data_IF_781881548736
#
_entry.id   IF_781881548736
#
_cell.length_a   1.000
_cell.length_b   1.000
_cell.length_c   1.000
_cell.angle_alpha   90.00
_cell.angle_beta   90.00
_cell.angle_gamma   90.00
#
_symmetry.space_group_name_H-M   'P 1'
#
loop_
_entity.id
_entity.type
_entity.pdbx_description
1 polymer ?
#
# COMPACT_ATOMS: atom_id res chain seq x y z
N UNK A 1 -27.64 17.36 42.49
CA UNK A 1 -26.56 16.40 42.37
C UNK A 1 -27.74 16.04 40.93
N UNK A 2 -28.67 16.12 40.61
CA UNK A 2 -29.66 16.03 39.16
C UNK A 2 -29.46 16.63 38.67
N UNK A 3 -28.91 18.31 38.26
CA UNK A 3 -28.39 18.95 37.60
C UNK A 3 -27.11 18.98 36.82
N UNK A 4 -26.34 18.04 37.90
CA UNK A 4 -24.25 17.74 37.45
C UNK A 4 -24.81 16.48 36.58
N UNK A 5 -25.59 15.74 36.71
CA UNK A 5 -25.77 14.17 36.32
C UNK A 5 -26.09 14.34 34.53
N UNK A 6 -26.91 15.47 34.73
CA UNK A 6 -27.85 15.64 33.61
C UNK A 6 -26.58 16.10 32.11
N UNK A 7 -25.54 17.20 33.14
CA UNK A 7 -24.64 18.00 32.12
C UNK A 7 -23.92 16.63 31.54
N UNK A 8 -23.24 15.84 32.87
CA UNK A 8 -22.34 14.88 32.45
C UNK A 8 -22.67 13.63 31.41
N UNK A 9 -24.17 13.46 31.63
CA UNK A 9 -24.76 13.22 30.55
C UNK A 9 -25.01 13.26 28.93
N UNK A 10 -25.24 14.88 29.06
CA UNK A 10 -25.39 16.20 28.15
C UNK A 10 -23.74 15.86 27.43
N UNK A 11 -22.87 15.72 27.93
CA UNK A 11 -21.31 15.88 27.80
C UNK A 11 -21.01 14.65 27.38
N UNK A 12 -20.78 13.31 27.80
CA UNK A 12 -20.74 12.05 27.24
C UNK A 12 -21.65 11.68 26.22
N UNK A 13 -23.14 12.52 25.96
CA UNK A 13 -23.59 11.85 24.95
C UNK A 13 -23.27 12.95 23.59
N UNK A 14 -22.63 13.80 23.69
CA UNK A 14 -22.15 14.96 22.44
C UNK A 14 -20.61 14.51 22.24
N UNK A 15 -19.69 14.11 23.39
CA UNK A 15 -18.89 13.59 23.37
C UNK A 15 -18.90 12.19 22.27
N UNK A 16 -19.12 11.25 22.35
CA UNK A 16 -19.46 10.13 22.11
C UNK A 16 -20.67 10.24 20.26
N UNK A 17 -21.52 11.26 20.33
CA UNK A 17 -21.73 11.40 19.17
C UNK A 17 -20.83 12.17 17.93
N UNK A 18 -19.88 13.22 18.66
CA UNK A 18 -18.89 13.39 17.63
C UNK A 18 -17.56 12.58 17.97
N UNK A 19 -17.26 11.74 18.20
CA UNK A 19 -16.21 10.43 18.40
C UNK A 19 -17.01 9.64 17.10
N UNK A 20 -18.26 9.49 17.10
CA UNK A 20 -18.95 8.55 15.79
C UNK A 20 -19.36 9.29 14.93
N UNK A 21 -19.58 10.43 15.01
CA UNK A 21 -18.85 11.17 13.09
C UNK A 21 -17.58 11.46 13.23
N UNK A 22 -16.90 11.77 13.64
CA UNK A 22 -15.45 11.74 13.22
C UNK A 22 -14.63 10.31 12.85
N UNK A 23 -15.17 9.19 13.35
CA UNK A 23 -15.12 7.93 12.79
C UNK A 23 -15.51 7.64 11.61
N UNK A 24 -16.66 7.99 11.61
CA UNK A 24 -17.66 7.85 10.18
C UNK A 24 -17.29 8.74 9.18
N UNK A 25 -16.63 9.81 9.32
CA UNK A 25 -15.76 10.57 7.97
C UNK A 25 -14.42 10.00 7.67
N UNK A 26 -13.76 9.70 8.77
CA UNK A 26 -11.99 8.58 8.74
C UNK A 26 -12.74 7.68 8.02
N UNK A 27 -13.60 6.88 8.14
CA UNK A 27 -14.48 5.59 7.23
C UNK A 27 -14.48 6.01 6.09
N UNK A 28 -15.11 7.17 5.62
CA UNK A 28 -15.71 7.38 4.28
C UNK A 28 -14.21 7.78 3.61
N UNK A 29 -13.41 9.08 4.10
CA UNK A 29 -12.22 8.99 3.71
C UNK A 29 -11.51 8.18 3.22
N UNK A 30 -11.30 6.99 4.13
CA UNK A 30 -10.27 5.61 3.94
C UNK A 30 -11.11 5.20 2.68
N UNK A 31 -12.17 4.77 2.51
CA UNK A 31 -12.57 4.13 1.62
C UNK A 31 -12.69 4.81 -0.07
N UNK A 32 -12.72 6.17 0.27
CA UNK A 32 -12.54 6.74 -0.71
C UNK A 32 -11.06 6.63 -1.34
N UNK A 33 -9.97 6.72 -0.56
CA UNK A 33 -8.51 6.41 -1.04
C UNK A 33 -8.54 4.91 -1.78
N UNK A 34 -9.45 4.30 -1.59
CA UNK A 34 -9.37 2.58 -1.62
C UNK A 34 -10.47 1.94 -3.60
N UNK A 35 -10.88 3.13 -3.78
CA UNK A 35 -12.26 3.29 -5.30
C UNK A 35 -11.19 2.63 -6.23
N UNK A 36 -10.54 2.90 -6.52
CA UNK A 36 -9.58 2.48 -8.28
C UNK A 36 -7.97 2.21 -7.96
N UNK A 37 -7.62 1.89 -9.29
CA UNK A 37 -6.15 1.97 -9.89
C UNK A 37 -6.00 3.75 -10.07
N UNK A 38 -4.66 4.31 -9.38
CA UNK A 38 -4.49 5.33 -10.31
C UNK A 38 -3.83 5.29 -11.81
N UNK A 39 -3.68 6.08 -12.66
CA UNK A 39 -2.42 6.19 -14.01
C UNK A 39 -1.37 6.03 -12.89
N UNK A 40 -0.82 4.72 -13.63
CA UNK A 40 0.15 4.10 -13.34
C UNK A 40 1.92 5.51 -14.08
N UNK A 41 1.51 6.09 -14.92
CA UNK A 41 2.64 6.76 -15.38
C UNK A 41 2.27 8.28 -15.39
N UNK A 42 2.90 9.12 -14.40
CA UNK A 42 2.43 10.75 -14.11
C UNK A 42 3.57 11.91 -14.95
N UNK A 43 3.14 12.73 -15.23
CA UNK A 43 4.01 14.07 -15.31
C UNK A 43 3.51 15.00 -14.74
N UNK A 44 4.70 15.89 -14.20
CA UNK A 44 4.60 16.92 -13.05
C UNK A 44 3.96 18.19 -14.37
N UNK A 45 3.20 19.39 -13.96
CA UNK A 45 2.68 20.26 -14.42
C UNK A 45 2.74 21.32 -13.21
N UNK A 46 4.15 22.18 -13.64
CA UNK A 46 5.32 23.25 -12.92
C UNK A 46 4.18 24.12 -12.81
N UNK A 47 3.22 24.78 -13.79
CA UNK A 47 2.10 25.87 -13.10
C UNK A 47 1.55 25.42 -11.73
N UNK A 48 0.97 24.02 -11.96
CA UNK A 48 -0.12 23.46 -10.70
C UNK A 48 0.44 23.24 -9.49
N UNK A 49 1.87 22.29 -9.45
CA UNK A 49 3.01 21.64 -8.47
C UNK A 49 3.64 22.60 -8.10
N UNK A 50 3.71 24.05 -7.07
CA UNK A 50 5.01 24.75 -6.34
C UNK A 50 5.95 24.06 -6.14
N UNK A 51 7.28 24.66 -6.71
CA UNK A 51 8.60 24.04 -6.05
C UNK A 51 8.57 24.19 -4.30
N UNK A 52 8.55 23.10 -3.63
CA UNK A 52 8.70 22.90 -2.04
C UNK A 52 10.64 23.93 -1.67
N UNK A 53 10.45 24.31 -0.51
CA UNK A 53 12.22 24.69 -0.33
C UNK A 53 12.32 24.03 0.77
N UNK A 54 13.98 23.52 0.37
CA UNK A 54 14.60 22.93 1.11
C UNK A 54 14.77 23.65 2.91
N UNK A 55 15.19 24.87 2.62
CA UNK A 55 15.69 25.84 3.12
C UNK A 55 14.90 25.96 4.83
N UNK A 56 15.32 26.45 5.51
CA UNK A 56 14.75 26.93 6.73
C UNK A 56 14.35 25.74 8.04
N UNK A 57 14.92 24.71 7.74
CA UNK A 57 15.21 23.81 8.44
C UNK A 57 16.07 22.57 8.01
N UNK A 58 16.44 22.33 10.00
CA UNK A 58 18.23 21.14 10.13
C UNK A 58 17.65 20.49 11.01
N UNK A 59 17.65 19.33 11.09
CA UNK A 59 17.28 18.42 12.15
C UNK A 59 18.63 17.40 11.74
N UNK A 60 19.19 17.18 12.84
CA UNK A 60 20.03 16.01 13.05
C UNK A 60 18.94 14.38 12.70
N UNK A 61 19.67 13.45 11.67
CA UNK A 61 18.65 12.13 11.47
C UNK A 61 17.16 12.46 10.88
N UNK A 62 17.36 13.09 10.50
CA UNK A 62 16.14 13.44 8.93
C UNK A 62 15.95 12.79 7.79
N UNK A 63 17.24 12.55 7.84
CA UNK A 63 18.06 11.71 6.48
C UNK A 63 19.27 10.61 6.94
N UNK A 64 19.28 9.53 6.44
CA UNK A 64 20.42 9.13 6.33
C UNK A 64 21.23 8.60 4.72
N UNK A 65 22.66 9.09 4.49
CA UNK A 65 22.77 9.02 2.81
C UNK A 65 23.32 7.49 2.75
N UNK A 66 23.84 7.00 3.66
CA UNK A 66 24.30 5.60 3.12
C UNK A 66 25.19 5.82 1.81
N UNK A 67 24.79 4.95 0.84
CA UNK A 67 25.49 4.83 -0.39
C UNK A 67 24.94 5.85 -1.50
N UNK A 68 23.83 6.65 -1.05
CA UNK A 68 23.11 7.44 -1.95
C UNK A 68 22.79 7.13 -3.21
N UNK A 69 22.18 7.91 -3.73
CA UNK A 69 21.83 7.46 -5.39
C UNK A 69 22.85 7.52 -6.69
N UNK A 70 24.33 7.29 -6.46
CA UNK A 70 25.07 7.30 -7.75
C UNK A 70 24.69 6.79 -8.72
N UNK A 71 23.92 5.77 -9.41
CA UNK A 71 23.39 5.40 -10.84
C UNK A 71 22.46 6.94 -11.62
N UNK A 72 21.51 7.15 -10.47
CA UNK A 72 20.27 8.31 -10.95
C UNK A 72 21.27 9.57 -10.86
N UNK A 73 22.29 10.15 -10.12
CA UNK A 73 22.74 11.29 -10.77
C UNK A 73 23.92 11.32 -11.60
N UNK A 74 24.96 10.20 -11.56
CA UNK A 74 25.39 10.43 -12.59
C UNK A 74 24.96 9.92 -14.55
N UNK A 75 23.45 9.24 -13.88
CA UNK A 75 22.63 9.06 -15.55
C UNK A 75 22.12 10.63 -15.86
N UNK A 76 21.63 11.36 -14.93
CA UNK A 76 21.06 12.86 -14.86
C UNK A 76 22.27 13.32 -15.19
N UNK A 77 22.96 13.62 -14.82
CA UNK A 77 24.45 14.40 -14.81
C UNK A 77 24.78 14.25 -16.82
N UNK A 78 24.73 13.03 -17.12
CA UNK A 78 24.65 12.50 -18.57
C UNK A 78 23.46 13.22 -19.42
N UNK A 79 22.83 13.54 -18.88
CA UNK A 79 21.27 14.38 -19.77
C UNK A 79 20.66 13.36 -20.30
N UNK A 80 20.75 12.39 -19.83
CA UNK A 80 19.73 10.72 -20.40
C UNK A 80 18.20 10.72 -19.58
N UNK A 81 17.12 10.61 -20.31
CA UNK A 81 15.96 10.46 -19.52
C UNK A 81 15.92 9.20 -18.75
N UNK A 82 15.35 10.03 -17.62
CA UNK A 82 15.01 9.17 -16.13
C UNK A 82 13.77 8.74 -15.87
N UNK A 83 13.36 7.58 -15.70
CA UNK A 83 12.34 7.45 -14.90
C UNK A 83 12.06 7.14 -13.07
N UNK A 84 11.43 7.45 -12.67
CA UNK A 84 11.13 7.56 -11.09
C UNK A 84 10.02 6.78 -10.46
N UNK A 85 10.15 5.95 -10.13
CA UNK A 85 9.64 4.64 -9.15
C UNK A 85 9.04 5.50 -8.03
N UNK A 86 7.43 4.97 -7.90
CA UNK A 86 7.18 5.24 -6.48
C UNK A 86 6.15 4.16 -6.22
N UNK A 87 7.10 2.97 -5.16
CA UNK A 87 5.60 2.12 -4.87
C UNK A 87 5.17 2.29 -3.03
N UNK A 88 4.18 2.27 -2.75
CA UNK A 88 3.57 2.54 -1.82
C UNK A 88 2.55 1.59 -1.10
N UNK A 89 2.04 2.68 -0.04
CA UNK A 89 0.49 2.54 0.56
C UNK A 89 -0.84 3.81 -0.35
N UNK A 90 -1.64 4.18 0.32
CA UNK A 90 -2.56 4.86 -0.10
C UNK A 90 -2.00 6.63 -0.76
N UNK A 91 -1.04 6.79 0.87
CA UNK A 91 0.47 7.97 0.71
C UNK A 91 0.65 8.37 -0.41
N UNK A 92 1.48 7.21 -0.96
CA UNK A 92 2.06 7.08 -2.19
C UNK A 92 1.57 7.21 -3.01
N UNK A 93 -0.05 6.39 -3.49
CA UNK A 93 -0.75 6.57 -4.40
C UNK A 93 -1.58 7.94 -4.47
N UNK A 94 -2.07 8.80 -3.82
CA UNK A 94 -2.28 10.25 -3.41
C UNK A 94 -1.52 11.32 -4.09
N UNK A 95 -1.75 12.05 -5.17
CA UNK A 95 -1.35 13.25 -5.76
C UNK A 95 -0.56 14.11 -4.81
N UNK A 96 -1.19 14.85 -3.93
CA UNK A 96 -0.55 15.85 -3.20
C UNK A 96 0.15 15.54 -1.74
N UNK A 97 0.30 13.96 -1.58
CA UNK A 97 1.02 13.73 -0.30
C UNK A 97 2.43 13.48 -0.35
N UNK A 98 3.17 13.69 -1.34
CA UNK A 98 4.32 13.58 -1.08
C UNK A 98 4.98 13.69 -3.19
N UNK A 99 4.33 12.52 -3.72
CA UNK A 99 5.04 12.32 -4.66
C UNK A 99 5.23 12.92 -6.09
N UNK A 100 3.99 13.95 -6.14
CA UNK A 100 4.33 14.99 -7.13
C UNK A 100 5.22 16.24 -6.72
N UNK A 101 5.30 16.69 -5.49
CA UNK A 101 5.92 17.55 -5.38
C UNK A 101 7.53 17.05 -5.15
N UNK A 102 7.60 15.97 -4.77
CA UNK A 102 8.91 15.87 -5.05
C UNK A 102 9.53 15.32 -6.31
N UNK A 103 9.03 15.02 -7.06
CA UNK A 103 9.00 14.93 -8.82
C UNK A 103 9.09 16.22 -8.91
N UNK A 104 8.74 17.67 -8.89
CA UNK A 104 9.11 18.62 -9.02
C UNK A 104 10.05 19.41 -8.72
N UNK A 105 10.71 18.87 -7.55
CA UNK A 105 11.65 19.75 -7.03
C UNK A 105 12.75 18.61 -7.85
N UNK A 106 13.08 17.06 -7.72
CA UNK A 106 14.14 16.50 -8.55
C UNK A 106 14.31 16.84 -9.73
N UNK A 107 13.13 17.20 -10.56
CA UNK A 107 13.04 17.35 -12.29
C UNK A 107 13.78 19.29 -12.25
N UNK A 108 13.59 20.12 -10.94
CA UNK A 108 14.20 21.45 -11.12
C UNK A 108 16.07 21.43 -10.87
N UNK A 109 16.16 20.43 -9.92
CA UNK A 109 18.02 19.92 -10.09
C UNK A 109 18.43 19.31 -11.53
N UNK A 110 17.82 19.33 -12.60
CA UNK A 110 17.96 18.71 -13.82
C UNK A 110 17.13 19.27 -14.95
N UNK A 111 17.08 20.49 -15.04
CA UNK A 111 15.90 20.75 -15.92
C UNK A 111 15.85 20.70 -17.38
N UNK A 112 17.14 20.20 -18.04
CA UNK A 112 17.31 19.36 -19.24
C UNK A 112 16.74 17.91 -19.30
N UNK A 113 17.10 17.14 -18.72
CA UNK A 113 16.33 16.01 -18.35
C UNK A 113 14.80 15.54 -18.67
N UNK A 114 14.58 15.13 -19.57
CA UNK A 114 13.45 14.32 -19.28
C UNK A 114 12.77 13.13 -18.94
N UNK A 115 12.13 13.44 -17.57
CA UNK A 115 12.07 12.34 -16.43
C UNK A 115 9.89 12.29 -16.65
N UNK A 116 10.20 11.04 -16.02
CA UNK A 116 8.59 10.52 -16.19
C UNK A 116 8.26 9.60 -14.63
N UNK A 117 7.40 9.80 -14.04
CA UNK A 117 7.11 9.31 -12.71
C UNK A 117 6.68 8.13 -13.12
N UNK A 118 6.50 7.03 -12.01
CA UNK A 118 5.73 5.58 -11.83
C UNK A 118 5.37 5.84 -10.64
N UNK A 119 3.62 6.04 -10.56
CA UNK A 119 2.75 5.71 -9.35
C UNK A 119 2.34 4.36 -9.19
N UNK A 120 3.35 3.20 -8.42
CA UNK A 120 2.91 1.92 -7.88
C UNK A 120 2.22 2.03 -6.14
N UNK A 121 1.02 3.08 -6.03
CA UNK A 121 0.92 3.28 -5.02
C UNK A 121 -0.67 2.50 -5.25
N UNK A 122 -1.04 1.75 -3.80
CA UNK A 122 -2.13 1.01 -3.99
C UNK A 122 -3.01 1.25 -2.18
N UNK A 123 -3.89 1.81 -2.09
CA UNK A 123 -4.28 1.87 -1.11
C UNK A 123 -4.60 0.79 0.04
N UNK A 124 -3.96 0.97 1.14
CA UNK A 124 -4.36 0.16 2.18
C UNK A 124 -3.94 -1.23 1.86
N UNK A 125 -2.62 -1.45 1.28
CA UNK A 125 -1.43 -2.08 0.99
C UNK A 125 -0.48 -2.25 1.99
N UNK A 126 0.52 -2.83 2.49
CA UNK A 126 1.86 -3.32 3.15
C UNK A 126 2.60 -3.79 2.13
N UNK A 127 3.77 -4.22 2.81
CA UNK A 127 4.83 -4.67 1.85
C UNK A 127 4.72 -6.23 1.38
N UNK A 128 3.65 -6.93 2.05
CA UNK A 128 3.16 -8.00 1.89
C UNK A 128 2.54 -8.07 0.01
N UNK A 129 1.53 -7.06 -0.48
CA UNK A 129 1.16 -7.40 -1.65
C UNK A 129 2.39 -6.36 -2.97
N UNK A 130 2.96 -5.39 -2.07
CA UNK A 130 3.99 -4.85 -2.28
C UNK A 130 5.10 -5.54 -3.42
N UNK A 131 5.48 -6.55 -2.33
CA UNK A 131 6.37 -7.69 -3.36
C UNK A 131 6.16 -8.37 -3.85
N UNK A 132 4.73 -8.88 -4.25
CA UNK A 132 4.12 -9.58 -5.31
C UNK A 132 3.89 -8.73 -6.39
N UNK A 133 3.12 -7.35 -6.46
CA UNK A 133 3.15 -7.28 -7.45
C UNK A 133 4.37 -5.51 -8.29
N UNK A 134 5.33 -5.69 -7.61
CA UNK A 134 6.86 -4.95 -7.04
C UNK A 134 7.18 -5.48 -9.23
N UNK A 135 6.93 -6.21 -9.63
CA UNK A 135 7.40 -6.55 -10.94
C UNK A 135 6.51 -5.54 -12.51
N UNK A 136 5.27 -6.54 -11.84
CA UNK A 136 4.11 -5.64 -13.12
C UNK A 136 3.67 -4.80 -13.01
N UNK A 137 3.81 -3.72 -11.85
CA UNK A 137 3.50 -2.12 -11.45
C UNK A 137 5.17 -1.05 -11.39
N UNK A 138 5.73 -2.23 -11.69
CA UNK A 138 7.12 -1.03 -11.33
C UNK A 138 8.20 -1.43 -12.22
N UNK A 139 9.01 -2.61 -12.13
CA UNK A 139 9.70 -3.15 -12.59
C UNK A 139 9.70 -3.34 -14.11
N UNK A 140 9.14 -3.68 -14.80
CA UNK A 140 8.90 -3.80 -16.01
C UNK A 140 8.93 -2.45 -16.88
N UNK A 141 8.58 -1.56 -16.45
CA UNK A 141 8.83 -0.11 -17.02
C UNK A 141 10.37 0.56 -16.72
N UNK A 142 11.53 -0.34 -16.31
CA UNK A 142 12.68 -0.16 -16.14
C UNK A 142 12.53 1.55 -15.31
N UNK A 143 12.51 1.22 -13.97
CA UNK A 143 12.92 3.18 -13.33
C UNK A 143 14.17 2.79 -12.96
N UNK A 144 14.88 4.49 -13.03
CA UNK A 144 16.13 4.30 -12.87
C UNK A 144 16.42 4.59 -11.04
N UNK A 145 15.46 5.10 -10.42
CA UNK A 145 15.15 5.46 -8.70
C UNK A 145 14.00 4.95 -8.47
N UNK A 146 13.95 4.13 -7.46
CA UNK A 146 12.19 3.67 -6.70
C UNK A 146 12.34 4.47 -5.48
N UNK A 147 11.49 4.98 -4.86
CA UNK A 147 11.11 5.44 -3.79
C UNK A 147 10.58 4.04 -3.36
N UNK A 148 10.44 3.57 -1.82
CA UNK A 148 9.66 3.06 -1.46
C UNK A 148 9.14 3.05 0.25
N UNK A 149 8.17 3.51 0.03
CA UNK A 149 7.43 3.68 1.43
C UNK A 149 5.77 2.90 1.79
N UNK A 150 6.11 2.24 3.15
CA UNK A 150 5.08 1.64 3.54
C UNK A 150 4.99 1.57 5.52
N UNK A 151 5.81 2.50 5.79
CA UNK A 151 5.81 2.76 6.94
C UNK A 151 4.35 2.89 7.56
N UNK A 152 3.47 3.64 6.81
CA UNK A 152 2.64 4.05 7.79
C UNK A 152 1.20 2.95 7.75
N UNK A 153 2.04 1.83 6.70
CA UNK A 153 0.79 0.89 6.13
C UNK A 153 1.10 -0.46 6.95
N UNK A 154 2.04 -0.26 8.34
CA UNK A 154 2.50 -1.81 9.09
C UNK A 154 3.65 -2.51 8.28
N UNK A 155 4.02 -1.93 7.56
CA UNK A 155 5.40 -2.47 6.90
C UNK A 155 6.31 -3.66 7.63
N UNK A 156 6.17 -4.65 7.36
CA UNK A 156 7.52 -5.79 7.91
C UNK A 156 8.32 -5.77 7.08
N UNK A 157 9.74 -6.36 8.02
CA UNK A 157 10.81 -6.38 7.40
C UNK A 157 11.36 -7.53 6.28
N UNK A 158 10.82 -8.40 6.63
CA UNK A 158 10.43 -9.91 5.69
C UNK A 158 10.63 -9.49 3.92
N UNK A 159 9.12 -8.66 4.08
CA UNK A 159 8.30 -7.91 2.38
C UNK A 159 9.39 -6.99 2.18
N UNK A 160 9.74 -5.98 3.03
CA UNK A 160 10.46 -5.00 2.67
C UNK A 160 12.21 -5.45 2.02
N UNK A 161 12.67 -6.36 2.55
CA UNK A 161 13.69 -7.02 2.07
C UNK A 161 13.45 -7.63 1.13
N UNK A 162 12.46 -8.27 0.67
CA UNK A 162 11.79 -8.75 -0.43
C UNK A 162 12.07 -7.90 -1.82
N UNK A 163 10.94 -7.19 -1.35
CA UNK A 163 10.94 -5.60 -2.38
C UNK A 163 12.54 -5.40 -2.71
N UNK A 164 13.40 -5.24 -2.01
CA UNK A 164 14.84 -4.48 -2.14
C UNK A 164 15.57 -5.77 -3.16
N UNK A 165 15.55 -6.68 -2.63
CA UNK A 165 16.13 -8.03 -3.38
C UNK A 165 15.47 -8.19 -4.43
N UNK A 166 14.44 -7.74 -5.20
CA UNK A 166 13.94 -7.95 -6.75
C UNK A 166 14.20 -7.20 -7.19
N UNK A 167 14.31 -5.72 -6.83
CA UNK A 167 15.08 -4.82 -7.62
C UNK A 167 16.28 -5.14 -7.54
N UNK A 168 17.05 -5.10 -6.82
CA UNK A 168 18.98 -5.25 -6.92
C UNK A 168 18.69 -6.43 -8.20
N UNK A 169 17.83 -7.42 -7.89
CA UNK A 169 18.01 -8.81 -8.90
C UNK A 169 17.65 -8.49 -10.38
N UNK A 170 16.74 -7.78 -10.26
CA UNK A 170 16.22 -7.57 -11.82
C UNK A 170 16.95 -6.28 -12.51
N UNK A 171 17.59 -5.25 -11.90
CA UNK A 171 18.89 -4.33 -12.58
C UNK A 171 19.76 -3.73 -10.95
N UNK A 172 20.96 -4.29 -10.82
CA UNK A 172 21.63 -3.66 -9.92
C UNK A 172 21.66 -2.08 -9.68
N UNK A 173 21.58 -1.27 -10.91
CA UNK A 173 22.09 0.08 -11.55
C UNK A 173 21.14 0.83 -10.94
N UNK A 174 19.35 0.28 -10.43
CA UNK A 174 18.26 0.53 -10.15
C UNK A 174 18.69 1.29 -8.94
N UNK A 175 18.67 3.08 -8.35
CA UNK A 175 19.03 3.25 -7.44
C UNK A 175 17.48 2.85 -6.23
N UNK A 176 17.82 2.75 -4.91
CA UNK A 176 16.93 2.62 -4.10
C UNK A 176 16.61 4.15 -2.96
N UNK A 177 15.52 4.84 -2.37
CA UNK A 177 15.49 5.44 -1.08
C UNK A 177 14.07 4.73 -0.40
N UNK A 178 14.40 4.41 0.60
CA UNK A 178 13.37 4.06 1.95
C UNK A 178 12.84 6.13 2.42
N UNK A 179 11.57 5.74 2.24
CA UNK A 179 11.12 7.08 3.11
C UNK A 179 9.94 6.53 4.05
N UNK A 180 9.64 7.43 5.25
CA UNK A 180 9.44 6.94 5.89
C UNK A 180 8.06 7.50 6.25
N UNK A 181 6.61 7.55 6.17
CA UNK A 181 5.53 8.61 6.47
C UNK A 181 5.12 7.97 7.47
N UNK A 182 4.84 8.93 8.77
CA UNK A 182 4.40 8.65 9.53
C UNK A 182 2.22 8.79 10.03
N UNK A 183 1.56 8.29 10.95
CA UNK A 183 0.08 8.42 11.14
C UNK A 183 0.29 8.86 12.29
N UNK A 184 -1.68 9.25 12.80
CA UNK A 184 -2.00 10.40 13.63
C UNK A 184 -1.37 9.53 14.93
N UNK A 185 -0.32 10.08 16.54
CA UNK A 185 0.15 9.72 17.69
C UNK A 185 1.62 9.78 17.64
N UNK A 186 1.90 9.45 16.04
CA UNK A 186 3.38 9.34 16.29
C UNK A 186 4.44 10.15 16.41
N UNK A 187 4.27 11.88 16.16
CA UNK A 187 4.42 13.18 16.18
C UNK A 187 5.37 13.35 17.39
N UNK A 188 4.78 12.73 18.08
CA UNK A 188 5.22 13.32 19.65
C UNK A 188 6.79 12.03 20.09
N UNK A 189 6.63 11.05 18.97
CA UNK A 189 8.02 10.23 19.12
C UNK A 189 9.15 11.16 18.47
N UNK A 190 8.90 12.04 17.18
CA UNK A 190 10.19 12.51 16.73
C UNK A 190 10.26 13.59 17.43
N UNK A 191 9.14 14.66 17.47
CA UNK A 191 9.29 15.75 18.94
C UNK A 191 9.90 15.37 20.46
N UNK A 192 10.25 14.34 20.52
CA UNK A 192 10.97 13.70 21.89
C UNK A 192 12.24 13.18 21.27
N UNK A 193 12.80 13.75 20.27
CA UNK A 193 14.16 12.64 19.78
C UNK A 193 14.65 11.38 19.58
N UNK A 194 13.00 11.32 18.95
CA UNK A 194 13.09 9.40 19.19
C UNK A 194 12.41 8.81 17.68
N UNK A 195 12.37 7.91 17.14
CA UNK A 195 11.71 7.17 15.84
C UNK A 195 10.29 6.47 16.15
N UNK A 196 9.67 6.18 15.41
CA UNK A 196 8.24 4.74 15.86
C UNK A 196 8.81 3.26 15.41
N UNK A 197 8.96 3.06 16.19
CA UNK A 197 9.01 1.22 16.60
C UNK A 197 8.91 0.73 15.43
N UNK A 198 7.85 0.83 14.31
CA UNK A 198 7.24 0.51 13.46
C UNK A 198 8.47 0.99 12.13
N UNK A 199 9.34 1.69 11.92
CA UNK A 199 10.65 2.81 11.09
C UNK A 199 11.79 2.07 11.51
N UNK A 200 11.95 1.72 12.76
CA UNK A 200 13.36 1.21 13.61
C UNK A 200 13.45 0.08 12.61
N UNK A 201 12.49 -1.19 12.45
CA UNK A 201 12.62 -1.92 11.86
C UNK A 201 13.44 -2.08 10.41
N UNK A 202 12.70 -0.92 9.51
CA UNK A 202 12.97 -0.37 8.89
C UNK A 202 14.36 -0.12 8.32
N UNK A 203 14.79 0.84 9.24
CA UNK A 203 16.19 1.43 9.09
C UNK A 203 17.00 0.22 9.39
N UNK A 204 17.06 -0.81 10.08
CA UNK A 204 18.08 -1.53 10.12
C UNK A 204 17.88 -2.40 8.51
N UNK A 205 16.81 -2.86 8.27
CA UNK A 205 16.91 -3.03 6.66
C UNK A 205 17.84 -1.83 5.61
N UNK A 206 18.21 -1.11 6.03
CA UNK A 206 18.19 0.24 4.85
C UNK A 206 19.39 0.22 5.43
N UNK A 207 19.97 -0.29 6.67
CA UNK A 207 21.23 -0.16 7.17
C UNK A 207 21.92 -1.35 6.04
N UNK A 208 21.94 -2.45 6.27
CA UNK A 208 22.24 -3.60 5.75
C UNK A 208 22.33 -3.70 4.36
N UNK A 209 21.65 -3.22 3.28
CA UNK A 209 21.45 -2.90 2.09
C UNK A 209 22.32 -1.27 1.26
N UNK A 210 22.47 -0.87 2.63
CA UNK A 210 23.22 0.63 2.22
C UNK A 210 22.25 1.64 1.75
N UNK A 211 21.00 1.37 2.02
CA UNK A 211 20.26 2.59 1.14
C UNK A 211 20.22 3.69 1.80
N UNK A 212 20.14 4.93 1.20
CA UNK A 212 19.27 5.99 1.55
C UNK A 212 18.32 5.91 1.95
N UNK A 213 18.36 6.90 3.44
CA UNK A 213 16.56 6.88 4.07
C UNK A 213 16.12 8.00 4.56
N UNK A 214 14.80 8.43 4.61
CA UNK A 214 14.69 9.60 4.83
C UNK A 214 13.11 9.93 6.10
N UNK A 215 13.35 10.23 7.01
CA UNK A 215 12.01 10.35 8.49
C UNK A 215 11.15 11.68 7.74
N UNK A 216 10.20 11.42 6.80
CA UNK A 216 9.28 12.43 6.33
C UNK A 216 8.63 13.40 7.74
N UNK A 217 8.18 12.83 8.85
CA UNK A 217 7.91 13.58 9.68
C UNK A 217 8.51 14.66 11.01
N UNK A 218 9.68 14.36 10.52
CA UNK A 218 10.35 15.31 11.64
C UNK A 218 9.64 16.50 11.45
N UNK A 219 10.10 17.60 10.50
CA UNK A 219 9.81 18.70 10.65
C UNK A 219 8.21 19.23 10.96
N UNK A 220 7.31 18.71 10.30
CA UNK A 220 6.05 18.24 10.93
C UNK A 220 5.59 18.29 12.38
N UNK A 221 6.44 17.41 12.99
CA UNK A 221 6.48 16.62 14.43
C UNK A 221 7.15 18.21 15.42
N UNK A 222 7.97 18.73 15.19
CA UNK A 222 8.55 19.63 15.51
C UNK A 222 7.80 20.98 15.46
N UNK A 223 6.86 21.38 13.85
CA UNK A 223 5.73 22.32 14.00
C UNK A 223 4.57 21.86 15.21
N UNK A 224 4.40 21.22 15.04
CA UNK A 224 3.18 20.47 15.93
C UNK A 224 3.46 20.77 17.30
N UNK A 225 4.83 20.66 18.25
CA UNK A 225 5.37 20.52 18.88
C UNK A 225 4.97 22.16 19.31
N UNK A 226 6.05 23.14 18.54
CA UNK A 226 5.90 24.16 18.55
C UNK A 226 4.21 24.93 18.30
N UNK A 227 3.61 24.40 18.02
CA UNK A 227 2.12 24.90 18.00
C UNK A 227 1.88 25.63 16.46
N UNK A 228 2.53 25.49 15.99
CA UNK A 228 2.45 26.15 14.44
C UNK A 228 1.82 25.16 13.35
N UNK A 229 1.92 23.66 13.81
CA UNK A 229 0.67 22.88 13.09
C UNK A 229 -0.55 21.91 13.72
N UNK A 230 -1.70 21.73 13.25
CA UNK A 230 -2.14 20.71 13.62
C UNK A 230 -2.11 19.78 12.94
N UNK A 231 -2.33 18.48 13.04
CA UNK A 231 -1.89 17.28 12.53
C UNK A 231 -3.20 16.76 12.10
N UNK A 232 -4.04 16.48 12.74
CA UNK A 232 -5.63 16.42 12.64
C UNK A 232 -6.49 17.78 12.62
N UNK A 233 -6.90 18.19 11.34
CA UNK A 233 -7.95 19.70 11.41
C UNK A 233 -8.38 19.09 10.11
N UNK A 234 -9.65 20.37 10.32
CA UNK A 234 -10.33 21.23 9.32
C UNK A 234 -9.56 22.67 8.44
N UNK A 235 -9.69 22.40 7.23
CA UNK A 235 -9.44 23.90 6.87
C UNK A 235 -9.66 24.85 6.59
N UNK A 236 -11.07 24.33 7.10
CA UNK A 236 -12.08 25.46 6.99
C UNK A 236 -12.57 26.02 8.18
N UNK A 237 -11.90 25.27 9.70
CA UNK A 237 -11.77 26.08 10.99
C UNK A 237 -10.64 26.41 11.48
N UNK A 238 -9.64 26.11 10.83
CA UNK A 238 -8.09 26.36 11.24
C UNK A 238 -7.68 26.98 9.92
N UNK A 239 -6.93 28.50 10.47
CA UNK A 239 -6.41 29.35 9.66
C UNK A 239 -5.51 30.52 10.33
N UNK A 240 -4.73 29.69 11.13
CA UNK A 240 -3.95 30.37 12.06
C UNK A 240 -2.62 29.52 11.65
N UNK A 241 -2.77 28.62 11.32
CA UNK A 241 -1.86 27.50 11.48
C UNK A 241 -1.51 26.61 10.56
N UNK A 242 -0.38 25.37 10.07
CA UNK A 242 -0.48 24.56 8.76
C UNK A 242 -2.04 23.38 9.33
N UNK A 243 -2.38 22.74 8.39
CA UNK A 243 -3.78 21.80 8.77
C UNK A 243 -2.83 20.79 7.96
N UNK A 244 -2.20 19.50 8.79
CA UNK A 244 -1.29 18.68 7.74
C UNK A 244 -2.55 17.46 7.30
N UNK A 245 -3.28 16.84 7.45
CA UNK A 245 -4.20 15.47 7.36
C UNK A 245 -5.41 16.48 8.19
N UNK A 246 -6.54 15.97 7.00
CA UNK A 246 -8.36 15.72 7.44
C UNK A 246 -8.71 14.89 8.23
N UNK A 247 -8.01 13.17 7.84
CA UNK A 247 -8.22 12.11 9.04
C UNK A 247 -7.35 11.92 9.35
N UNK A 248 -6.05 12.50 9.78
CA UNK A 248 -4.88 12.40 10.80
C UNK A 248 -3.65 11.22 10.06
N UNK A 249 -3.96 11.45 9.35
CA UNK A 249 -3.32 9.59 7.65
C UNK A 249 -2.84 10.35 6.40
N UNK A 250 -3.95 10.94 5.99
CA UNK A 250 -3.35 11.25 4.23
C UNK A 250 -3.39 12.20 4.42
N UNK A 251 -1.87 13.31 3.97
CA UNK A 251 -1.64 14.66 4.08
C UNK A 251 -2.41 15.29 3.17
N UNK A 252 -2.59 16.33 3.50
CA UNK A 252 -3.24 17.64 2.64
C UNK A 252 -2.12 18.03 1.89
N UNK A 253 -2.21 19.08 0.89
CA UNK A 253 -1.17 19.87 0.02
C UNK A 253 0.04 20.44 0.91
N UNK A 254 -0.54 21.00 2.18
CA UNK A 254 0.95 21.45 2.57
C UNK A 254 1.24 20.74 3.86
N UNK A 255 0.68 19.26 3.98
CA UNK A 255 1.75 18.05 5.14
C UNK A 255 2.35 17.68 3.98
N UNK A 256 1.84 17.58 2.85
CA UNK A 256 2.65 17.02 1.37
C UNK A 256 4.01 17.70 1.42
N UNK A 257 3.86 18.85 1.12
CA UNK A 257 4.89 19.72 1.07
C UNK A 257 6.15 19.35 2.17
N UNK A 258 5.58 19.36 3.34
CA UNK A 258 6.64 19.18 4.40
C UNK A 258 7.22 18.00 4.31
N UNK A 259 6.75 16.98 3.66
CA UNK A 259 7.34 15.00 3.10
C UNK A 259 8.16 15.53 2.12
N UNK A 260 7.97 16.21 1.04
CA UNK A 260 8.86 16.62 0.32
C UNK A 260 9.82 17.41 0.41
N UNK A 261 9.88 18.26 1.15
CA UNK A 261 11.09 19.38 1.72
C UNK A 261 11.87 18.62 2.34
N UNK A 262 11.41 17.07 3.44
CA UNK A 262 12.06 16.32 3.51
C UNK A 262 13.09 15.84 3.14
N UNK A 263 12.64 14.96 1.94
CA UNK A 263 12.95 14.40 0.55
C UNK A 263 14.12 15.41 -0.28
N UNK A 264 13.37 16.90 -0.53
CA UNK A 264 14.45 17.54 -1.03
C UNK A 264 15.81 17.94 -0.66
N UNK A 265 15.54 17.96 1.23
CA UNK A 265 16.91 18.03 1.49
C UNK A 265 17.95 16.40 1.67
N UNK A 266 17.08 15.98 1.91
CA UNK A 266 18.30 14.81 1.42
C UNK A 266 19.16 14.66 0.04
N UNK A 267 18.70 15.05 -0.75
CA UNK A 267 18.39 14.66 -2.04
C UNK A 267 19.88 15.97 -2.61
N UNK A 268 19.39 17.19 -1.87
CA UNK A 268 20.56 18.17 -2.19
C UNK A 268 21.86 17.56 -1.28
N UNK A 269 21.83 16.43 -0.12
CA UNK A 269 23.12 16.15 0.63
C UNK A 269 23.60 15.05 -0.39
N UNK A 270 22.94 13.69 -0.79
CA UNK A 270 22.96 13.06 -1.72
C UNK A 270 23.70 13.03 -3.13
N UNK A 271 23.47 14.36 -3.79
CA UNK A 271 23.83 15.13 -5.00
C UNK A 271 25.40 15.60 -4.68
N UNK A 272 25.44 16.10 -3.46
CA UNK A 272 26.90 16.69 -2.90
C UNK A 272 27.37 15.69 -3.27
N UNK A 273 27.33 14.61 -2.24
CA UNK A 273 27.99 13.15 -2.35
C UNK A 273 28.17 12.24 -3.20
N UNK A 274 27.13 12.13 -4.46
CA UNK A 274 27.83 11.96 -5.49
C UNK A 274 28.93 12.37 -6.18
N UNK A 275 29.04 13.83 -6.71
CA UNK A 275 30.36 14.73 -7.16
C UNK A 275 31.57 14.65 -6.39
N UNK A 276 31.49 13.93 -5.22
CA UNK A 276 32.92 13.95 -4.17
C UNK A 276 33.12 12.28 -4.79
N UNK A 277 32.93 11.38 -5.19
CA UNK A 277 33.24 10.01 -6.09
C UNK A 277 32.61 9.71 -5.22
N UNK A 278 31.29 7.98 -5.20
CA UNK A 278 31.60 7.02 -4.68
C UNK A 278 31.78 6.20 -5.27
N UNK A 279 32.38 4.74 -4.42
CA UNK A 279 32.49 3.59 -4.65
C UNK A 279 31.03 2.95 -4.93
N UNK A 280 30.90 2.45 -6.01
CA UNK A 280 30.09 1.40 -6.42
C UNK A 280 30.03 -0.25 -5.97
N UNK A 281 29.48 -0.26 -4.70
CA UNK A 281 29.54 -1.46 -3.97
C UNK A 281 28.33 -2.22 -4.32
N UNK A 282 27.78 -2.49 -5.65
CA UNK A 282 26.58 -3.28 -6.27
C UNK A 282 26.56 -4.94 -6.18
N UNK A 283 27.36 -5.41 -5.72
CA UNK A 283 27.68 -6.96 -4.73
C UNK A 283 26.01 -7.17 -3.52
N UNK A 284 25.19 -7.64 -4.12
CA UNK A 284 23.82 -7.73 -3.72
C UNK A 284 24.05 -9.07 -2.50
N UNK A 285 24.54 -8.79 -1.36
CA UNK A 285 24.88 -9.06 -0.02
C UNK A 285 23.72 -10.87 0.17
N UNK A 286 24.22 -11.61 1.22
CA UNK A 286 23.21 -12.58 1.89
C UNK A 286 21.78 -12.00 2.19
N UNK A 287 20.96 -12.83 1.78
CA UNK A 287 19.08 -11.66 2.62
C UNK A 287 20.15 -12.57 4.12
N UNK A 288 19.37 -10.74 4.98
CA UNK A 288 19.40 -10.73 6.29
C UNK A 288 18.50 -11.89 7.32
N UNK A 289 17.00 -11.79 6.27
CA UNK A 289 15.91 -12.71 6.94
C UNK A 289 15.99 -13.71 5.72
N UNK A 290 15.78 -14.91 6.26
CA UNK A 290 16.22 -16.50 5.63
C UNK A 290 14.68 -16.70 5.16
N UNK A 291 13.39 -16.29 5.23
CA UNK A 291 11.97 -16.04 5.18
C UNK A 291 11.42 -14.31 4.39
N UNK A 292 12.38 -14.06 3.57
CA UNK A 292 12.22 -13.16 2.71
C UNK A 292 11.00 -13.26 1.80
N UNK A 293 10.54 -12.13 1.33
CA UNK A 293 9.77 -12.32 -0.22
C UNK A 293 10.63 -12.08 -1.21
N UNK A 294 11.52 -12.42 -1.64
CA UNK A 294 12.26 -12.02 -2.82
C UNK A 294 11.29 -12.85 -3.89
N UNK A 295 10.87 -13.92 -3.88
CA UNK A 295 10.34 -15.01 -4.44
C UNK A 295 8.79 -14.36 -4.69
N UNK A 296 8.45 -13.61 -3.75
CA UNK A 296 6.98 -13.46 -4.05
C UNK A 296 6.41 -12.85 -5.78
N UNK A 297 5.49 -12.82 -6.41
CA UNK A 297 5.02 -12.55 -7.15
C UNK A 297 3.55 -12.35 -7.66
N UNK A 298 2.84 -11.90 -8.65
CA UNK A 298 1.66 -11.91 -9.05
C UNK A 298 1.66 -12.42 -10.46
N UNK A 299 0.83 -12.93 -10.47
CA UNK A 299 0.41 -13.76 -12.10
C UNK A 299 -1.16 -13.38 -12.90
N UNK A 300 -0.99 -13.32 -13.90
CA UNK A 300 -2.13 -13.90 -14.90
C UNK A 300 -3.15 -15.03 -14.47
N UNK A 301 -4.37 -15.09 -13.92
CA UNK A 301 -4.82 -16.14 -13.63
C UNK A 301 -5.11 -17.16 -15.06
N UNK A 302 -5.31 -16.43 -15.56
CA UNK A 302 -5.93 -17.28 -17.60
C UNK A 302 -4.40 -18.30 -17.89
N UNK A 303 -3.58 -17.34 -17.50
CA UNK A 303 -1.99 -18.41 -17.91
C UNK A 303 -1.21 -19.31 -16.77
N UNK A 304 -2.13 -19.00 -15.13
CA UNK A 304 -1.23 -20.49 -14.42
C UNK A 304 -2.38 -20.84 -13.78
N UNK A 305 -3.72 -20.87 -13.94
CA UNK A 305 -4.80 -21.46 -13.34
C UNK A 305 -5.74 -22.71 -14.70
N UNK A 306 -5.82 -23.54 -14.39
CA UNK A 306 -7.25 -24.08 -15.23
C UNK A 306 -8.80 -24.01 -14.69
N UNK A 307 -9.77 -23.17 -15.35
CA UNK A 307 -10.81 -22.88 -14.72
C UNK A 307 -12.13 -23.36 -14.87
N UNK A 308 -13.28 -23.99 -14.48
CA UNK A 308 -14.23 -24.92 -14.74
C UNK A 308 -15.11 -23.68 -15.46
N UNK A 309 -16.04 -24.63 -16.49
CA UNK A 309 -16.82 -23.30 -17.93
C UNK A 309 -17.46 -22.20 -17.33
N UNK A 310 -17.78 -22.21 -15.90
CA UNK A 310 -18.55 -21.01 -15.04
C UNK A 310 -17.40 -20.32 -14.66
N UNK A 311 -16.11 -19.44 -14.74
CA UNK A 311 -15.49 -18.66 -14.51
C UNK A 311 -15.18 -18.03 -15.82
N UNK A 312 -15.66 -16.90 -16.19
CA UNK A 312 -15.91 -16.16 -17.61
C UNK A 312 -14.80 -15.08 -17.10
N UNK A 313 -14.21 -14.18 -17.97
CA UNK A 313 -13.42 -13.39 -18.12
C UNK A 313 -14.52 -12.29 -18.22
N UNK A 314 -14.34 -10.55 -17.67
CA UNK A 314 -15.08 -9.58 -17.72
C UNK A 314 -14.03 -8.56 -17.77
N UNK A 315 -14.04 -7.86 -19.20
CA UNK A 315 -13.01 -6.68 -19.38
C UNK A 315 -13.04 -5.89 -18.72
N UNK A 316 -12.28 -5.16 -17.76
CA UNK A 316 -12.88 -4.09 -17.00
C UNK A 316 -12.79 -2.96 -17.02
N UNK A 317 -12.60 -2.62 -18.13
CA UNK A 317 -12.72 -1.52 -19.39
C UNK A 317 -14.15 -1.51 -20.14
N UNK A 318 -14.83 0.32 -19.49
CA UNK A 318 -16.38 -0.14 -19.97
C UNK A 318 -16.99 -0.74 -19.38
N UNK A 319 -16.42 -1.60 -18.79
CA UNK A 319 -17.29 -1.91 -17.50
C UNK A 319 -17.78 -1.59 -15.86
N UNK A 320 -18.55 -2.06 -14.52
CA UNK A 320 -18.86 -1.36 -13.49
C UNK A 320 -17.31 -0.98 -13.06
N UNK A 321 -16.78 -1.77 -13.24
CA UNK A 321 -15.05 -2.24 -13.01
C UNK A 321 -13.81 -1.37 -13.35
N UNK A 322 -14.17 -0.13 -14.17
CA UNK A 322 -13.37 0.13 -14.96
C UNK A 322 -12.01 0.96 -14.12
N UNK A 323 -12.57 1.36 -13.20
CA UNK A 323 -11.83 2.33 -12.34
C UNK A 323 -10.38 0.78 -11.83
N UNK A 324 -10.62 -0.23 -11.96
CA UNK A 324 -9.51 -1.41 -11.55
C UNK A 324 -8.95 -1.44 -12.64
N UNK A 325 -9.13 -0.99 -14.36
CA UNK A 325 -8.28 -1.07 -15.60
C UNK A 325 -7.03 -1.03 -15.27
N UNK A 326 -6.27 -0.35 -14.50
CA UNK A 326 -4.94 0.25 -14.26
C UNK A 326 -4.53 -1.11 -13.61
N UNK A 327 -5.17 -2.03 -13.22
CA UNK A 327 -4.49 -3.04 -12.15
C UNK A 327 -4.74 -4.32 -12.97
N UNK A 328 -5.80 -4.30 -13.10
CA UNK A 328 -6.35 -5.38 -13.99
C UNK A 328 -7.41 -5.48 -15.77
N UNK A 329 -6.68 -5.79 -16.38
CA UNK A 329 -7.14 -5.45 -17.78
C UNK A 329 -8.56 -6.72 -17.90
N UNK A 330 -8.33 -7.46 -17.11
CA UNK A 330 -9.77 -8.17 -16.92
C UNK A 330 -9.47 -8.43 -16.04
N UNK A 331 -10.91 -8.98 -15.07
CA UNK A 331 -11.02 -10.03 -14.02
C UNK A 331 -12.03 -11.25 -14.34
N UNK A 332 -11.50 -12.27 -13.87
CA UNK A 332 -12.06 -13.79 -13.70
C UNK A 332 -13.27 -13.70 -12.78
N UNK A 333 -14.15 -14.10 -13.72
CA UNK A 333 -15.70 -13.71 -12.64
C UNK A 333 -16.75 -15.57 -12.76
N UNK A 334 -16.88 -15.49 -11.36
CA UNK A 334 -17.73 -16.70 -11.34
C UNK A 334 -19.10 -16.55 -10.02
N UNK A 335 -20.18 -16.79 -10.90
CA UNK A 335 -21.59 -16.45 -10.01
C UNK A 335 -21.96 -17.77 -9.33
N UNK A 336 -21.66 -18.80 -10.00
CA UNK A 336 -22.60 -20.30 -9.83
C UNK A 336 -22.03 -21.17 -8.88
N UNK A 337 -22.36 -21.43 -7.48
CA UNK A 337 -21.63 -22.02 -6.68
C UNK A 337 -21.13 -23.15 -7.03
N UNK A 338 -20.01 -23.84 -6.80
CA UNK A 338 -18.98 -25.02 -7.38
C UNK A 338 -17.81 -24.69 -8.22
N UNK A 339 -18.36 -23.84 -8.87
CA UNK A 339 -16.95 -22.99 -9.92
C UNK A 339 -15.74 -22.90 -9.25
N UNK A 340 -14.80 -23.73 -9.91
CA UNK A 340 -13.41 -23.05 -8.95
C UNK A 340 -12.16 -23.07 -10.13
N UNK A 341 -11.34 -23.05 -9.64
CA UNK A 341 -10.00 -23.08 -10.38
C UNK A 341 -8.60 -23.41 -9.63
N UNK A 342 -8.16 -23.98 -10.49
CA UNK A 342 -6.78 -24.96 -9.94
C UNK A 342 -5.41 -24.10 -10.73
N UNK A 343 -4.63 -24.15 -9.64
CA UNK A 343 -2.83 -23.35 -10.00
C UNK A 343 -2.09 -24.36 -9.22
N UNK A 344 -0.85 -24.75 -9.53
CA UNK A 344 0.37 -25.78 -9.18
C UNK A 344 1.26 -24.26 -8.98
N UNK A 345 2.17 -24.74 -7.94
CA UNK A 345 3.39 -23.77 -7.34
C UNK A 345 4.32 -24.03 -6.80
N UNK A 346 5.40 -24.40 -6.52
CA UNK A 346 6.39 -24.45 -5.44
C UNK A 346 6.80 -23.75 -5.08
N UNK A 347 6.47 -23.27 -3.13
CA UNK A 347 6.31 -22.44 -2.19
C UNK A 347 5.87 -22.50 -1.37
N UNK A 348 5.60 -21.57 -0.52
CA UNK A 348 4.92 -21.77 0.89
C UNK A 348 3.87 -20.78 0.91
N UNK A 349 3.11 -19.91 -0.08
CA UNK A 349 2.16 -18.87 0.47
C UNK A 349 1.64 -18.69 -1.04
N UNK A 350 0.75 -18.94 -0.97
CA UNK A 350 -0.68 -18.22 -2.36
C UNK A 350 -1.36 -17.71 -1.88
N UNK A 351 -2.16 -16.70 -2.90
CA UNK A 351 -2.97 -15.70 -2.79
C UNK A 351 -3.73 -14.95 -3.20
N UNK A 352 -4.47 -13.77 -3.58
CA UNK A 352 -5.16 -13.49 -4.70
C UNK A 352 -5.13 -11.65 -4.56
N UNK A 353 -5.09 -11.39 -5.44
CA UNK A 353 -5.85 -9.70 -5.77
C UNK A 353 -6.97 -9.83 -6.36
N UNK A 354 -8.04 -9.38 -5.76
CA UNK A 354 -9.30 -9.38 -6.09
C UNK A 354 -10.14 -8.54 -5.79
N UNK A 355 -11.34 -7.92 -6.13
CA UNK A 355 -12.15 -6.95 -6.21
C UNK A 355 -13.76 -7.44 -5.55
N UNK A 356 -13.51 -6.27 -4.09
CA UNK A 356 -14.66 -6.37 -3.19
C UNK A 356 -15.87 -5.57 -4.11
N UNK A 357 -17.07 -6.65 -3.47
CA UNK A 357 -18.53 -5.55 -4.09
C UNK A 357 -19.68 -5.69 -3.12
N UNK A 358 -20.63 -5.05 -3.20
CA UNK A 358 -21.67 -5.63 -3.15
C UNK A 358 -22.83 -7.13 -2.38
N UNK A 359 -22.00 -7.73 -4.19
CA UNK A 359 -22.50 -9.00 -4.27
C UNK A 359 -21.63 -10.17 -3.78
N UNK A 360 -20.35 -10.14 -3.22
CA UNK A 360 -19.06 -10.86 -3.03
C UNK A 360 -19.48 -12.17 -2.10
N UNK A 361 -19.56 -13.13 -2.41
CA UNK A 361 -19.46 -14.67 -2.00
C UNK A 361 -18.05 -14.63 -1.08
N UNK A 362 -18.14 -16.42 -0.69
CA UNK A 362 -17.32 -16.95 -0.10
C UNK A 362 -16.72 -17.69 -0.57
N UNK A 363 -15.32 -17.82 -0.61
CA UNK A 363 -14.26 -19.02 -1.36
C UNK A 363 -13.92 -20.11 -0.28
N UNK A 364 -13.74 -21.38 -0.90
CA UNK A 364 -13.46 -22.78 0.39
C UNK A 364 -12.17 -23.11 -0.75
N UNK A 365 -11.16 -23.76 0.09
CA UNK A 365 -9.99 -23.78 -0.32
C UNK A 365 -9.48 -25.07 -0.24
N UNK A 366 -9.14 -25.90 -1.16
CA UNK A 366 -8.22 -27.43 -1.03
C UNK A 366 -6.98 -27.26 -1.33
N UNK A 367 -5.99 -27.86 -0.63
CA UNK A 367 -4.43 -28.35 -0.89
C UNK A 367 -4.56 -29.38 -0.98
N UNK A 368 -3.52 -30.20 -2.02
CA UNK A 368 -3.06 -31.16 -2.19
C UNK A 368 -4.40 -32.29 -2.60
N UNK A 369 -5.62 -31.88 -3.01
CA UNK A 369 -6.92 -32.79 -2.90
C UNK A 369 -7.22 -32.92 -1.58
N UNK A 370 -7.33 -31.99 -0.89
CA UNK A 370 -7.85 -32.19 1.20
C UNK A 370 -8.63 -30.70 1.24
N UNK A 371 -9.36 -30.74 1.75
CA UNK A 371 -10.50 -29.28 1.94
C UNK A 371 -9.24 -29.00 3.38
N UNK A 372 -9.29 -27.50 3.17
CA UNK A 372 -8.72 -27.02 4.43
C UNK A 372 -9.04 -25.94 4.91
N UNK A 373 -9.50 -25.71 6.10
CA UNK A 373 -9.77 -24.19 6.84
C UNK A 373 -9.09 -22.97 6.71
N UNK A 374 -9.25 -22.00 6.93
CA UNK A 374 -7.91 -20.82 7.71
C UNK A 374 -7.97 -20.06 8.59
N UNK A 375 -7.34 -19.74 9.26
CA UNK A 375 -6.68 -19.12 10.57
C UNK A 375 -6.26 -18.21 10.48
N UNK A 376 -6.22 -16.96 11.01
CA UNK A 376 -5.78 -16.13 11.40
C UNK A 376 -3.66 -15.69 11.74
N UNK A 377 -3.20 -16.03 11.13
CA UNK A 377 -1.67 -15.78 12.06
C UNK A 377 -1.66 -14.77 12.68
N UNK A 378 -2.09 -13.75 13.10
CA UNK A 378 -2.06 -12.52 13.78
C UNK A 378 -0.99 -11.57 13.51
N UNK A 379 -0.27 -11.52 12.60
CA UNK A 379 0.69 -10.64 12.03
C UNK A 379 0.23 -9.18 11.71
N UNK A 380 0.30 -8.56 12.81
CA UNK A 380 0.13 -6.99 12.68
C UNK A 380 0.39 -6.39 11.61
N UNK A 381 -0.31 -5.60 10.92
CA UNK A 381 -0.16 -4.95 9.50
C UNK A 381 -0.16 -5.69 8.17
N UNK A 382 -0.41 -6.95 8.39
CA UNK A 382 -1.04 -8.00 7.23
C UNK A 382 -2.08 -8.78 6.85
N UNK A 383 -2.05 -9.57 5.79
CA UNK A 383 -3.26 -9.55 5.27
C UNK A 383 -3.13 -11.21 5.39
N UNK A 384 -2.49 -11.92 6.43
CA UNK A 384 -2.05 -13.70 6.31
C UNK A 384 -3.03 -14.57 7.28
N UNK A 385 -3.67 -15.15 6.43
CA UNK A 385 -4.03 -16.94 6.76
C UNK A 385 -3.17 -17.57 6.87
N UNK A 386 -3.44 -19.23 7.60
CA UNK A 386 -3.06 -20.68 7.30
C UNK A 386 -3.97 -20.90 7.25
N UNK A 387 -3.53 -22.12 6.03
CA UNK A 387 -4.00 -23.26 6.24
C UNK A 387 -4.26 -24.24 6.84
N UNK A 388 -4.94 -24.59 7.40
CA UNK A 388 -5.15 -25.59 8.73
C UNK A 388 -5.96 -26.64 8.08
N UNK A 389 -5.78 -28.27 8.82
CA UNK A 389 -6.48 -28.77 8.52
C UNK A 389 -7.83 -28.94 9.28
N UNK A 390 -8.10 -28.45 10.47
CA UNK A 390 -9.17 -28.16 11.26
C UNK A 390 -9.60 -26.97 12.12
N UNK A 391 -10.14 -25.99 12.98
CA UNK A 391 -9.67 -25.63 13.81
C UNK A 391 -9.97 -23.99 13.30
N UNK A 392 -9.93 -23.88 11.77
CA UNK A 392 -9.96 -22.57 11.06
C UNK A 392 -11.48 -22.22 10.67
N UNK A 393 -11.61 -21.28 10.00
CA UNK A 393 -13.21 -20.84 9.04
C UNK A 393 -12.99 -21.44 7.81
N UNK A 394 -13.49 -22.31 7.53
CA UNK A 394 -13.72 -23.19 5.96
C UNK A 394 -14.15 -22.33 5.14
N UNK A 395 -14.34 -20.92 5.28
CA UNK A 395 -15.08 -19.79 3.81
C UNK A 395 -13.86 -18.94 4.62
N UNK A 396 -13.76 -18.32 3.18
CA UNK A 396 -12.44 -17.38 3.14
C UNK A 396 -13.54 -16.28 1.90
N UNK A 397 -14.48 -15.39 3.61
CA UNK A 397 -15.02 -14.24 2.90
C UNK A 397 -14.77 -13.61 2.10
N UNK A 398 -15.51 -12.59 0.87
CA UNK A 398 -14.57 -11.67 0.12
C UNK A 398 -15.53 -10.44 0.19
N UNK A 399 -16.64 -10.42 1.01
CA UNK A 399 -17.57 -9.12 1.24
C UNK A 399 -16.90 -8.88 2.63
N UNK A 400 -17.07 -7.62 2.87
CA UNK A 400 -16.25 -6.79 4.43
C UNK A 400 -16.92 -4.91 4.15
N UNK A 401 -16.78 -4.47 5.18
CA UNK A 401 -17.67 -2.81 5.19
C UNK A 401 -17.51 -1.91 4.34
N UNK A 402 -16.00 -2.43 3.74
CA UNK A 402 -15.97 -1.29 2.58
C UNK A 402 -16.70 -1.68 1.21
N UNK A 403 -17.12 -2.86 1.23
CA UNK A 403 -17.96 -3.24 -0.11
C UNK A 403 -19.62 -2.60 0.09
N UNK A 404 -19.95 -1.74 1.00
CA UNK A 404 -21.38 -1.08 0.86
C UNK A 404 -21.36 -0.42 -0.28
N UNK A 405 -22.40 -0.74 -1.11
CA UNK A 405 -22.58 0.59 -2.18
C UNK A 405 -21.44 0.60 -2.93
N UNK A 406 -20.27 0.01 -3.17
CA UNK A 406 -18.94 0.30 -3.97
C UNK A 406 -17.74 -1.30 -3.99
N UNK A 407 -17.13 -1.04 -4.78
CA UNK A 407 -16.18 -1.93 -5.25
C UNK A 407 -14.52 -1.25 -4.50
N UNK A 408 -13.99 -2.17 -4.41
CA UNK A 408 -12.65 -1.65 -4.26
C UNK A 408 -11.53 -3.20 -4.38
N UNK A 409 -10.34 -2.78 -4.58
CA UNK A 409 -9.39 -4.16 -4.90
C UNK A 409 -9.34 -4.50 -3.10
N UNK A 410 -8.90 -5.37 -3.10
CA UNK A 410 -8.30 -6.09 -1.95
C UNK A 410 -7.56 -7.70 -2.11
N UNK A 411 -6.79 -8.08 -1.17
CA UNK A 411 -6.55 -9.06 -1.24
C UNK A 411 -6.29 -10.26 -0.01
N UNK A 412 -5.56 -11.91 -0.30
CA UNK A 412 -5.62 -12.46 0.66
C UNK A 412 -4.71 -12.96 0.78
N UNK A 413 -3.77 -13.54 0.93
CA UNK A 413 -2.49 -14.61 1.59
C UNK A 413 -2.73 -15.71 2.03
N UNK A 414 -2.48 -16.74 1.89
CA UNK A 414 -2.35 -18.15 2.31
C UNK A 414 -1.28 -18.83 2.89
N UNK A 415 -0.95 -18.78 3.91
CA UNK A 415 0.38 -19.97 4.10
C UNK A 415 0.21 -21.58 4.24
N UNK A 416 1.21 -21.99 3.91
CA UNK A 416 1.33 -23.70 3.39
C UNK A 416 2.21 -24.02 3.79
N UNK A 417 2.67 -25.80 4.61
CA UNK A 417 3.78 -25.85 4.78
C UNK A 417 4.79 -25.55 3.40
N UNK A 418 6.30 -25.09 3.27
CA UNK A 418 6.96 -25.19 1.39
C UNK A 418 6.71 -26.76 1.26
N UNK A 419 6.53 -26.47 0.03
CA UNK A 419 6.61 -27.75 -0.88
C UNK A 419 6.04 -27.57 -2.71
N UNK A 420 5.51 -28.42 -3.10
CA UNK A 420 5.31 -28.65 -4.10
C UNK A 420 3.07 -28.66 -3.65
N UNK A 421 2.48 -27.71 -4.19
CA UNK A 421 1.35 -27.87 -4.00
C UNK A 421 0.33 -27.52 -5.39
N UNK A 422 -0.60 -28.21 -5.59
CA UNK A 422 -2.11 -28.20 -6.18
C UNK A 422 -3.13 -27.52 -5.25
N UNK A 423 -3.22 -26.46 -5.58
CA UNK A 423 -4.45 -25.57 -4.83
C UNK A 423 -5.64 -25.24 -6.00
N UNK A 424 -7.04 -25.70 -5.04
CA UNK A 424 -8.05 -25.44 -5.89
C UNK A 424 -8.67 -24.53 -5.22
N UNK A 425 -9.76 -23.50 -5.75
CA UNK A 425 -9.94 -22.30 -5.39
C UNK A 425 -11.70 -22.56 -5.63
N UNK A 426 -12.46 -22.71 -4.83
CA UNK A 426 -14.27 -22.68 -5.48
C UNK A 426 -15.05 -21.61 -4.61
N UNK A 427 -15.89 -21.33 -4.99
CA UNK A 427 -16.90 -20.39 -5.13
C UNK A 427 -18.37 -21.21 -4.36
N UNK A 428 -18.60 -20.59 -2.82
CA UNK A 428 -19.04 -21.86 -2.05
C UNK A 428 -20.75 -20.93 -2.22
N UNK A 429 -21.60 -21.93 -1.79
CA UNK A 429 -23.15 -21.60 -1.72
C UNK A 429 -23.61 -20.67 -0.57
N UNK A 430 -22.52 -20.56 0.77
CA UNK A 430 -22.80 -20.41 1.60
C UNK A 430 -22.61 -18.61 1.42
N UNK A 431 -23.71 -18.07 1.57
CA UNK A 431 -23.65 -16.06 1.63
C UNK A 431 -23.42 -16.15 3.27
N UNK A 432 -22.36 -14.61 2.92
CA UNK A 432 -21.80 -14.13 4.11
C UNK A 432 -22.97 -13.56 4.93
N UNK A 433 -23.27 -13.61 6.13
CA UNK A 433 -23.90 -12.54 6.57
C UNK A 433 -23.57 -10.85 6.80
N UNK A 434 -24.40 -10.54 5.62
CA UNK A 434 -23.93 -9.45 5.62
C UNK A 434 -24.20 -7.83 6.47
N UNK A 435 -25.85 -7.76 6.62
CA UNK A 435 -25.66 -6.95 7.28
C UNK A 435 -25.64 -7.24 8.73
N UNK A 436 -24.96 -8.44 9.57
CA UNK A 436 -23.97 -8.19 10.60
C UNK A 436 -22.60 -8.06 10.58
N UNK A 437 -22.22 -7.92 9.27
CA UNK A 437 -21.07 -7.40 8.92
C UNK A 437 -20.73 -5.71 8.76
N UNK A 438 -21.95 -5.33 7.84
CA UNK A 438 -21.89 -3.88 8.20
C UNK A 438 -22.32 -2.98 9.46
N UNK A 439 -23.06 -3.75 10.36
CA UNK A 439 -23.63 -3.13 11.63
C UNK A 439 -24.98 -2.33 11.06
N UNK A 440 -25.41 -1.65 12.31
CA UNK A 440 -26.26 -1.11 12.21
C UNK A 440 -25.93 0.60 11.04
N UNK A 441 -24.61 1.07 11.42
CA UNK A 441 -24.48 2.77 10.83
C UNK A 441 -24.18 2.73 9.04
N UNK A 442 -24.60 1.04 8.55
CA UNK A 442 -24.31 1.16 7.16
C UNK A 442 -25.64 0.46 6.43
N UNK A 443 -26.50 0.33 6.79
CA UNK A 443 -27.48 -0.44 6.21
C UNK A 443 -28.62 0.31 5.45
N UNK A 444 -28.20 1.01 5.26
CA UNK A 444 -29.18 1.77 4.45
C UNK A 444 -29.38 1.23 2.91
N UNK A 445 -28.26 1.00 2.27
CA UNK A 445 -28.16 0.73 0.64
C UNK A 445 -28.36 -0.54 -0.16
N UNK A 446 -27.91 -1.79 1.54
CA UNK A 446 -28.72 -3.22 1.89
C UNK A 446 -29.99 -3.29 1.94
N UNK A 447 -30.30 -2.58 2.50
CA UNK A 447 -32.12 -2.35 3.26
C UNK A 447 -33.20 -1.88 1.79
N UNK A 448 -32.57 -1.08 1.71
CA UNK A 448 -33.28 -0.41 -0.24
C UNK A 448 -33.16 -1.36 -1.33
N UNK A 449 -31.64 -2.18 -1.55
CA UNK A 449 -31.18 -3.17 -2.77
C UNK A 449 -30.86 -4.29 -2.18
N UNK A 450 -31.61 -5.23 -1.52
CA UNK A 450 -31.66 -6.24 -0.98
C UNK A 450 -30.95 -7.37 -2.22
N UNK A 451 -31.55 -7.57 -3.64
CA UNK A 451 -30.84 -7.94 -4.64
C UNK A 451 -29.62 -7.77 -5.18
N UNK A 452 -29.34 -6.61 -4.66
CA UNK A 452 -27.96 -6.32 -5.23
C UNK A 452 -27.02 -7.18 -4.23
N UNK A 453 -27.51 -7.47 -3.10
CA UNK A 453 -26.27 -7.92 -1.84
C UNK A 453 -26.41 -9.64 -2.02
N UNK A 454 -27.90 -10.10 -1.72
CA UNK A 454 -28.00 -11.49 -1.88
C UNK A 454 -27.56 -12.39 -3.23
N UNK A 455 -26.54 -12.04 -3.51
CA UNK A 455 -25.65 -13.26 -4.86
C UNK A 455 -24.51 -13.29 -4.32
N UNK A 456 -24.27 -14.15 -4.24
CA UNK A 456 -22.62 -15.06 -4.69
C UNK A 456 -21.35 -14.83 -5.78
N UNK A 457 -20.52 -13.91 -5.58
CA UNK A 457 -19.72 -13.59 -7.24
C UNK A 457 -18.31 -13.36 -6.51
N UNK A 458 -17.52 -13.82 -7.23
CA UNK A 458 -16.30 -13.54 -6.89
C UNK A 458 -15.53 -13.14 -8.14
N UNK A 459 -14.51 -12.10 -7.89
CA UNK A 459 -13.88 -11.47 -9.06
C UNK A 459 -12.27 -11.61 -8.76
N UNK A 460 -11.27 -12.32 -9.61
CA UNK A 460 -10.07 -12.45 -9.24
C UNK A 460 -9.47 -11.66 -10.30
N UNK A 461 -8.61 -11.11 -10.15
CA UNK A 461 -7.61 -9.95 -10.91
C UNK A 461 -6.34 -10.75 -11.38
N UNK A 462 -5.84 -10.94 -9.76
CA UNK A 462 -4.37 -11.88 -10.10
C UNK A 462 -4.18 -13.06 -8.97
N UNK A 463 -3.71 -14.08 -9.20
CA UNK A 463 -2.99 -15.30 -8.41
C UNK A 463 -1.67 -14.86 -7.60
N UNK A 464 -1.52 -14.32 -6.67
CA UNK A 464 -0.32 -14.18 -5.44
C UNK A 464 0.29 -15.59 -5.29
N UNK A 465 2.02 -15.88 -5.34
CA UNK A 465 2.34 -16.65 -5.06
C UNK A 465 3.34 -15.97 -4.51
N UNK A 466 4.46 -16.70 -2.99
CA UNK A 466 5.86 -16.68 -2.95
C UNK A 466 6.06 -18.05 -3.13
N UNK A 467 6.91 -18.42 -3.84
CA UNK A 467 7.43 -18.95 -4.79
C UNK A 467 7.12 -19.37 -6.27
N UNK A 468 6.99 -20.30 -6.93
CA UNK A 468 7.86 -20.65 -8.54
C UNK A 468 6.13 -20.87 -8.60
N UNK A 469 5.32 -20.35 -9.85
CA UNK A 469 4.84 -21.62 -10.81
C UNK A 469 4.84 -23.27 -11.05
N UNK A 470 4.20 -23.61 -11.09
CA UNK A 470 4.48 -25.00 -11.47
C UNK A 470 3.27 -25.39 -13.06
N UNK A 471 3.95 -26.16 -14.14
CA UNK A 471 2.93 -26.66 -15.41
C UNK A 471 2.07 -27.28 -14.59
N UNK A 472 1.02 -26.82 -15.30
CA UNK A 472 -0.22 -28.26 -14.84
C UNK A 472 0.10 -29.43 -15.39
#
# INVERSE_FOLDING_TARGET
MKQYLLIYLLLLAVTTAAQTKDDAERNRLIAASQEGASPLFFTVDAAKVPLVSPEGFTQTGEYTLRNGLPHFFKKAAAGQPLRVGFIGGSITQGSWCYRLQTMRYVQSMFPAVTMKGINAGVSGTGTDLGACRLKEQLLIHHPDLVFIEFAANGAYTDGMEGIIRQIRRYDPAIDICLIYTIYNGQTKIYAADSIPENIQGLEKIAAYYQLPSVQLGMQASLLEKEGKLVWKGDTAQVHDRIVFSADGIHPLAAGGNLYAEAIARAFDSMRRMSISGNQDNSTLPAPLIADNWEDAGMYDPQQLATFSKDWLPEVTAGSRLQQFKGWFPYVMKAEQPGASFTFRFKGNMFGFFDIGGPEMGQLTIEVDGKAMQVAERGIKGTRLLKAVDNGGNPLINRFNNYCNNRYRGQHELITVEPGNHTVTIRLSADKADKHKILGNAQLEDITAHPDKYDRTVAYIGKILLRGTPLPQ
#
